data_IF_787919037474
#
_entry.id   IF_787919037474
#
_cell.length_a   1.000
_cell.length_b   1.000
_cell.length_c   1.000
_cell.angle_alpha   90.00
_cell.angle_beta   90.00
_cell.angle_gamma   90.00
#
_symmetry.space_group_name_H-M   'P 1'
#
loop_
_entity.id
_entity.type
_entity.pdbx_description
1 polymer ?
#
# COMPACT_ATOMS: atom_id res chain seq x y z
N UNK A 1 14.79 30.61 21.82
CA UNK A 1 13.67 30.77 22.48
C UNK A 1 12.36 30.30 21.72
N UNK A 2 11.97 28.83 21.70
CA UNK A 2 11.19 28.45 20.80
C UNK A 2 9.89 28.45 21.03
N UNK A 3 8.66 28.78 20.48
CA UNK A 3 7.25 29.14 20.25
C UNK A 3 7.08 27.64 20.39
N UNK A 4 6.56 27.16 21.31
CA UNK A 4 5.83 26.02 21.18
C UNK A 4 4.53 26.26 20.61
N UNK A 5 4.07 26.01 19.41
CA UNK A 5 2.32 26.01 18.90
C UNK A 5 1.93 25.01 19.40
N UNK A 6 0.49 25.24 19.97
CA UNK A 6 -0.45 24.79 20.56
C UNK A 6 -0.83 23.30 19.71
N UNK A 7 -0.54 22.53 20.29
CA UNK A 7 -0.69 21.09 19.76
C UNK A 7 -2.60 21.44 20.33
N UNK A 8 -3.37 21.22 18.81
CA UNK A 8 -5.12 20.90 18.97
C UNK A 8 -5.16 19.57 19.34
N UNK A 9 -5.08 19.36 20.18
CA UNK A 9 -5.40 17.92 20.99
C UNK A 9 -7.11 17.72 21.09
N UNK A 10 -7.49 17.14 19.63
CA UNK A 10 -9.09 16.79 19.60
C UNK A 10 -8.70 15.55 20.36
N UNK A 11 -9.70 15.29 21.54
CA UNK A 11 -10.26 14.07 22.74
C UNK A 11 -10.11 13.23 21.98
N UNK A 12 -9.34 11.94 21.81
CA UNK A 12 -9.92 10.55 21.85
C UNK A 12 -11.03 10.15 22.32
N UNK A 13 -11.52 10.36 23.28
CA UNK A 13 -12.93 10.01 24.44
C UNK A 13 -14.09 9.88 23.85
N UNK A 14 -14.22 9.91 22.83
CA UNK A 14 -15.70 9.80 22.05
C UNK A 14 -16.02 9.09 20.94
N UNK A 15 -14.64 8.43 20.57
CA UNK A 15 -14.73 7.10 19.36
C UNK A 15 -15.72 5.86 19.28
N UNK A 16 -16.43 5.67 20.85
CA UNK A 16 -16.95 4.27 21.06
C UNK A 16 -18.65 4.29 21.08
N UNK A 17 -18.80 5.60 20.66
CA UNK A 17 -20.37 5.90 20.46
C UNK A 17 -21.05 6.64 19.12
N UNK A 18 -21.73 5.72 18.89
CA UNK A 18 -22.66 6.31 17.29
C UNK A 18 -21.71 6.01 15.94
N UNK A 19 -21.75 4.69 15.00
CA UNK A 19 -21.80 5.11 14.24
C UNK A 19 -22.24 6.40 13.02
N UNK A 20 -21.03 7.20 12.84
CA UNK A 20 -21.10 8.00 11.86
C UNK A 20 -22.54 7.62 10.91
N UNK A 21 -23.39 8.34 11.25
CA UNK A 21 -24.92 8.02 9.91
C UNK A 21 -24.82 9.21 8.80
N UNK A 22 -23.77 8.82 8.14
CA UNK A 22 -23.95 9.45 6.76
C UNK A 22 -25.10 10.78 6.38
N UNK A 23 -24.64 11.52 7.30
CA UNK A 23 -26.44 12.04 6.54
C UNK A 23 -25.95 13.07 5.45
N UNK A 24 -27.34 12.74 4.46
CA UNK A 24 -27.41 13.20 3.34
C UNK A 24 -27.21 14.66 3.65
N UNK A 25 -26.34 15.74 3.17
CA UNK A 25 -26.64 16.80 3.50
C UNK A 25 -24.85 17.53 3.47
N UNK A 26 -23.97 16.67 3.76
CA UNK A 26 -22.22 17.63 4.19
C UNK A 26 -22.26 18.01 2.72
N UNK A 27 -22.03 19.32 2.47
CA UNK A 27 -21.68 19.76 1.37
C UNK A 27 -20.02 19.24 1.04
N UNK A 28 -20.34 18.77 -0.31
CA UNK A 28 -18.82 18.42 -0.89
C UNK A 28 -18.05 19.58 -0.79
N UNK A 29 -16.85 19.28 -0.24
CA UNK A 29 -15.53 20.13 -0.43
C UNK A 29 -15.76 20.63 -1.72
N UNK A 30 -15.37 21.52 -2.10
CA UNK A 30 -14.45 22.78 -3.24
C UNK A 30 -13.73 23.72 -2.44
N UNK A 31 -12.58 24.30 -3.76
CA UNK A 31 -10.95 24.68 -3.22
C UNK A 31 -11.21 26.00 -2.29
N UNK A 32 -12.55 26.40 -2.41
CA UNK A 32 -12.44 27.93 -1.24
C UNK A 32 -13.23 27.26 0.21
N UNK A 33 -13.95 25.92 -0.10
CA UNK A 33 -14.32 25.57 1.35
C UNK A 33 -13.12 25.25 1.99
N UNK A 34 -12.02 24.14 1.14
CA UNK A 34 -10.91 23.52 1.54
C UNK A 34 -9.84 24.57 2.31
N UNK A 35 -9.60 26.10 1.23
CA UNK A 35 -8.86 26.93 2.38
C UNK A 35 -9.70 27.15 3.36
N UNK A 36 -10.63 27.52 3.51
CA UNK A 36 -11.55 27.80 4.50
C UNK A 36 -11.23 26.83 5.62
N UNK A 37 -11.70 25.88 5.50
CA UNK A 37 -11.11 24.37 6.42
C UNK A 37 -9.78 24.95 7.13
N UNK A 38 -8.93 24.78 6.06
CA UNK A 38 -7.44 24.93 6.73
C UNK A 38 -7.03 26.42 7.53
N UNK A 39 -8.08 27.68 7.02
CA UNK A 39 -8.23 28.82 7.52
C UNK A 39 -8.44 28.06 9.18
N UNK A 40 -9.95 27.81 8.88
CA UNK A 40 -10.71 27.64 10.60
C UNK A 40 -9.96 26.86 11.64
N UNK A 41 -9.09 25.60 10.92
CA UNK A 41 -8.47 24.31 12.06
C UNK A 41 -6.98 25.01 12.37
N UNK A 42 -6.72 26.66 12.04
CA UNK A 42 -5.55 27.55 12.20
C UNK A 42 -3.98 26.68 11.59
N UNK A 43 -3.95 25.80 10.18
CA UNK A 43 -3.63 25.40 9.59
C UNK A 43 -3.13 26.53 8.21
N UNK A 44 -3.40 27.06 8.14
CA UNK A 44 -3.44 28.43 7.00
C UNK A 44 -3.69 29.78 7.80
N UNK A 45 -2.86 30.74 7.83
CA UNK A 45 -3.03 32.03 8.23
C UNK A 45 -3.72 32.87 7.54
N UNK A 46 -4.59 33.84 7.88
CA UNK A 46 -4.62 35.00 7.33
C UNK A 46 -4.28 35.56 6.06
N UNK A 47 -3.07 35.97 6.24
CA UNK A 47 -1.97 36.47 5.40
C UNK A 47 -1.58 35.38 4.73
N UNK A 48 -1.77 34.07 4.83
CA UNK A 48 -1.16 32.55 3.45
C UNK A 48 -2.52 32.46 2.91
N UNK A 49 -3.73 32.89 3.62
CA UNK A 49 -5.26 32.63 2.29
C UNK A 49 -5.53 33.66 1.46
N UNK A 50 -4.52 34.85 1.62
CA UNK A 50 -4.60 36.06 0.73
C UNK A 50 -3.37 36.45 -0.05
N UNK A 51 -2.52 34.56 0.12
CA UNK A 51 -1.07 35.04 -0.77
C UNK A 51 -1.69 34.46 -2.48
N UNK A 52 -0.73 35.08 -2.68
CA UNK A 52 -1.65 34.89 -4.84
C UNK A 52 -1.08 33.51 -5.22
N UNK A 53 0.19 33.07 -4.31
CA UNK A 53 1.23 32.03 -4.74
C UNK A 53 0.05 30.47 -4.28
N UNK A 54 -1.05 31.07 -3.32
CA UNK A 54 -1.79 30.14 -3.12
C UNK A 54 -2.61 29.06 -4.04
N UNK A 55 -2.33 27.64 -4.45
CA UNK A 55 -2.64 27.00 -5.18
C UNK A 55 -3.39 25.85 -4.80
N UNK A 56 -4.39 25.37 -5.47
CA UNK A 56 -5.80 23.92 -5.17
C UNK A 56 -5.61 23.73 -5.91
N UNK A 57 -5.36 21.89 -6.24
CA UNK A 57 -5.56 21.04 -7.33
C UNK A 57 -6.26 20.27 -7.00
N UNK A 58 -7.40 19.72 -7.89
CA UNK A 58 -7.88 18.70 -7.39
C UNK A 58 -7.60 17.55 -7.78
N UNK A 59 -7.24 16.17 -7.32
CA UNK A 59 -6.97 15.07 -7.75
C UNK A 59 -8.30 14.21 -6.89
N UNK A 60 -9.25 14.20 -7.35
CA UNK A 60 -10.37 13.71 -6.69
C UNK A 60 -10.33 11.98 -7.78
N UNK A 61 -10.83 11.00 -6.92
CA UNK A 61 -11.58 9.43 -7.93
C UNK A 61 -12.18 9.18 -6.86
N UNK A 62 -12.07 8.19 -6.30
CA UNK A 62 -13.22 7.67 -5.23
C UNK A 62 -12.98 8.85 -4.06
N UNK A 63 -13.09 9.09 -3.39
CA UNK A 63 -13.15 10.44 -2.29
C UNK A 63 -12.53 11.59 -2.97
N UNK A 64 -13.26 12.49 -2.73
CA UNK A 64 -12.62 14.45 -2.66
C UNK A 64 -11.56 14.58 -2.18
N UNK A 65 -10.52 14.57 -2.85
CA UNK A 65 -9.21 14.85 -2.82
C UNK A 65 -8.69 16.30 -3.38
N UNK A 66 -8.32 17.18 -2.31
CA UNK A 66 -7.87 18.56 -2.81
C UNK A 66 -6.63 18.77 -2.32
N UNK A 67 -5.69 18.89 -3.11
CA UNK A 67 -3.88 19.42 -2.76
C UNK A 67 -3.55 21.00 -2.74
N UNK A 68 -3.95 21.17 -1.48
CA UNK A 68 -3.75 22.67 -1.17
C UNK A 68 -1.90 23.22 -1.32
N UNK A 69 -1.81 24.46 -2.09
CA UNK A 69 0.34 24.83 -2.21
C UNK A 69 0.18 25.80 -2.37
N UNK A 70 1.51 26.17 -1.20
CA UNK A 70 1.89 27.77 -0.92
C UNK A 70 3.82 27.31 -1.19
N UNK A 71 4.28 28.28 -1.31
CA UNK A 71 5.84 28.22 -1.60
C UNK A 71 6.03 27.45 -0.27
N UNK A 72 6.93 26.48 0.03
CA UNK A 72 7.75 25.28 0.86
C UNK A 72 6.84 24.67 1.88
N UNK A 73 5.32 24.94 1.68
CA UNK A 73 4.26 24.01 2.52
C UNK A 73 3.22 23.56 1.29
N UNK A 74 1.89 22.66 1.84
CA UNK A 74 1.16 22.22 1.32
C UNK A 74 0.47 21.13 2.23
N UNK A 75 -0.93 20.97 1.93
CA UNK A 75 -1.70 20.09 2.40
C UNK A 75 -2.72 19.09 1.55
N UNK A 76 -2.74 18.05 2.13
CA UNK A 76 -3.87 17.24 1.31
C UNK A 76 -5.15 17.23 1.87
N UNK A 77 -6.13 17.54 1.26
CA UNK A 77 -7.93 17.55 2.46
C UNK A 77 -8.40 16.77 1.43
N UNK A 78 -9.11 15.80 2.17
CA UNK A 78 -9.87 14.37 1.83
C UNK A 78 -11.02 14.42 2.41
N UNK A 79 -12.09 14.29 1.46
CA UNK A 79 -13.58 14.00 1.74
C UNK A 79 -14.06 12.44 1.23
N UNK A 80 -15.11 11.67 2.34
CA UNK A 80 -15.82 10.83 1.52
C UNK A 80 -17.31 11.30 0.72
N UNK A 81 -16.96 10.74 -0.43
CA UNK A 81 -18.87 11.27 -1.22
C UNK A 81 -19.81 10.34 -1.14
N UNK A 82 -19.40 9.45 0.15
CA UNK A 82 -20.35 8.18 0.34
C UNK A 82 -20.41 7.75 1.39
N UNK A 83 -21.38 6.77 1.87
CA UNK A 83 -20.84 6.41 3.45
C UNK A 83 -19.49 5.41 3.54
N UNK A 84 -19.42 4.68 2.58
CA UNK A 84 -18.82 3.85 2.42
C UNK A 84 -17.30 5.03 2.16
N UNK A 85 -16.85 5.62 1.66
CA UNK A 85 -15.49 6.60 1.32
C UNK A 85 -15.32 7.34 2.85
N UNK A 86 -16.42 7.69 3.39
CA UNK A 86 -16.10 8.20 4.18
C UNK A 86 -15.26 7.25 5.65
N UNK A 87 -16.54 6.04 5.90
CA UNK A 87 -15.85 5.24 6.99
C UNK A 87 -14.67 4.91 6.55
N UNK A 88 -13.88 4.87 5.50
CA UNK A 88 -12.50 4.78 5.11
C UNK A 88 -11.52 6.01 5.77
N UNK A 89 -11.46 6.93 5.10
CA UNK A 89 -11.35 7.85 5.84
C UNK A 89 -11.84 8.23 7.67
N UNK A 90 -12.47 8.23 7.44
CA UNK A 90 -12.48 8.02 9.55
C UNK A 90 -11.43 6.67 10.08
N UNK A 91 -11.40 5.58 9.01
CA UNK A 91 -10.64 4.87 9.75
C UNK A 91 -8.66 5.54 9.26
N UNK A 92 -8.66 5.71 8.20
CA UNK A 92 -7.49 6.61 8.05
C UNK A 92 -6.53 7.80 9.30
N UNK A 93 -7.99 8.11 9.52
CA UNK A 93 -7.80 9.41 10.62
C UNK A 93 -7.28 8.65 12.25
N UNK A 94 -8.35 7.76 12.42
CA UNK A 94 -8.10 6.64 13.67
C UNK A 94 -6.47 6.26 13.61
N UNK A 95 -5.79 5.96 12.16
CA UNK A 95 -4.63 4.66 12.25
C UNK A 95 -3.96 6.17 12.11
N UNK A 96 -4.01 7.12 11.62
CA UNK A 96 -2.99 8.44 11.84
C UNK A 96 -2.66 8.65 13.62
N UNK A 97 -3.97 8.81 14.34
CA UNK A 97 -3.96 8.72 15.81
C UNK A 97 -3.46 7.93 16.70
N UNK A 98 -3.19 6.70 16.26
CA UNK A 98 -2.23 5.92 16.97
C UNK A 98 -0.88 5.67 16.08
N UNK A 99 -0.37 6.06 15.31
CA UNK A 99 0.69 5.99 14.57
C UNK A 99 1.35 7.39 14.70
N UNK A 100 0.69 8.24 14.84
CA UNK A 100 1.02 10.01 15.03
C UNK A 100 2.26 9.96 16.50
N UNK A 101 1.81 9.14 17.42
CA UNK A 101 2.51 9.05 18.91
C UNK A 101 3.97 7.64 19.06
N UNK A 102 3.69 7.17 17.70
CA UNK A 102 4.69 5.95 17.93
C UNK A 102 6.41 5.94 17.14
N UNK A 103 7.08 4.86 17.36
CA UNK A 103 8.06 5.23 16.79
C UNK A 103 7.97 5.13 15.08
N UNK A 104 6.79 4.89 14.72
CA UNK A 104 6.80 5.19 12.94
C UNK A 104 6.50 6.47 12.55
N UNK A 105 6.11 7.43 13.39
CA UNK A 105 5.88 8.97 13.57
C UNK A 105 6.91 9.54 11.80
N UNK A 106 7.83 9.63 12.54
CA UNK A 106 8.46 10.15 10.73
C UNK A 106 8.75 9.90 9.52
N UNK A 107 7.51 8.22 9.23
CA UNK A 107 6.93 8.30 8.00
C UNK A 107 5.93 8.33 7.89
N UNK A 108 5.51 9.00 8.27
CA UNK A 108 3.93 9.60 8.09
C UNK A 108 3.81 11.12 7.66
N UNK A 109 2.57 11.20 6.48
CA UNK A 109 2.81 13.11 6.64
C UNK A 109 2.20 13.25 7.47
N UNK A 110 2.62 14.37 7.97
CA UNK A 110 2.06 15.16 9.09
C UNK A 110 0.54 15.18 9.24
N UNK A 111 -0.20 14.67 10.13
CA UNK A 111 -1.17 15.02 10.50
C UNK A 111 -1.85 16.19 10.95
N UNK A 112 -2.22 17.15 10.14
CA UNK A 112 -2.63 18.53 11.08
C UNK A 112 -3.99 18.30 11.30
N UNK A 113 -5.63 17.45 10.74
CA UNK A 113 -6.46 17.96 11.64
C UNK A 113 -7.62 16.82 10.88
N UNK A 114 -8.41 16.42 11.74
CA UNK A 114 -9.65 15.60 11.38
C UNK A 114 -10.79 16.46 12.14
N UNK A 115 -11.75 16.88 11.03
CA UNK A 115 -13.07 17.51 11.34
C UNK A 115 -14.20 16.08 11.10
N UNK A 116 -14.61 15.42 12.09
CA UNK A 116 -15.86 14.65 12.03
C UNK A 116 -17.06 15.32 11.81
N UNK A 117 -17.39 16.15 12.03
CA UNK A 117 -18.45 17.05 11.52
C UNK A 117 -18.21 17.16 9.96
N UNK A 118 -17.46 17.67 9.53
CA UNK A 118 -17.61 17.94 8.21
C UNK A 118 -16.62 16.60 6.91
N UNK A 119 -16.61 15.61 8.09
CA UNK A 119 -15.81 14.20 7.19
C UNK A 119 -14.52 14.64 6.67
N UNK A 120 -13.98 15.82 7.18
CA UNK A 120 -12.57 16.09 6.48
C UNK A 120 -11.32 15.78 7.00
N UNK A 121 -10.12 15.36 6.21
CA UNK A 121 -9.04 14.66 6.87
C UNK A 121 -8.19 15.64 6.51
N UNK A 122 -7.20 15.81 7.16
CA UNK A 122 -6.28 17.40 6.60
C UNK A 122 -4.67 16.92 7.22
N UNK A 123 -4.23 16.26 6.19
CA UNK A 123 -2.38 15.98 6.32
C UNK A 123 -1.31 16.99 5.52
N UNK A 124 -0.51 16.66 5.43
CA UNK A 124 1.07 17.38 5.20
C UNK A 124 0.41 16.78 3.35
N UNK A 125 1.16 17.62 2.83
CA UNK A 125 1.57 17.44 1.08
C UNK A 125 3.15 16.67 1.27
N UNK A 126 3.00 15.76 0.82
CA UNK A 126 4.62 15.11 0.78
C UNK A 126 5.22 15.14 -0.42
N UNK A 127 6.21 16.30 -0.17
CA UNK A 127 7.41 16.18 -1.68
C UNK A 127 8.16 15.52 -1.62
N UNK A 128 7.36 14.16 -2.91
CA UNK A 128 8.23 12.75 -2.74
C UNK A 128 7.80 12.19 -4.49
N UNK A 129 8.33 11.25 -4.56
CA UNK A 129 8.46 10.40 -5.61
C UNK A 129 8.01 8.87 -5.17
N UNK A 130 6.91 8.43 -6.07
CA UNK A 130 6.77 6.80 -5.96
C UNK A 130 8.23 6.46 -5.84
N UNK A 131 8.69 5.13 -5.14
CA UNK A 131 9.73 4.44 -5.57
C UNK A 131 9.97 3.91 -6.76
N UNK A 132 9.00 3.27 -8.07
CA UNK A 132 9.56 3.63 -9.25
C UNK A 132 10.01 4.40 -9.85
N UNK A 133 9.17 5.71 -9.99
CA UNK A 133 10.00 6.88 -10.22
C UNK A 133 11.23 7.36 -10.02
N UNK A 134 11.32 7.19 -8.66
CA UNK A 134 12.77 7.60 -7.68
C UNK A 134 13.92 6.95 -8.31
N UNK A 135 13.23 5.54 -8.68
CA UNK A 135 14.32 4.55 -9.21
C UNK A 135 14.66 4.81 -10.56
N UNK A 136 13.93 5.58 -11.33
CA UNK A 136 14.58 5.71 -12.30
C UNK A 136 15.14 7.12 -12.88
N UNK A 137 15.03 7.74 -11.97
CA UNK A 137 15.08 9.03 -11.67
C UNK A 137 17.08 9.02 -11.35
N UNK A 138 17.19 7.74 -10.09
CA UNK A 138 18.75 8.23 -9.62
C UNK A 138 18.59 6.46 -9.21
N UNK A 139 19.21 5.43 -10.64
CA UNK A 139 19.55 4.28 -10.34
C UNK A 139 20.33 3.64 -8.73
N UNK A 140 21.06 5.04 -8.36
CA UNK A 140 22.31 4.54 -7.45
C UNK A 140 21.57 4.59 -6.13
N UNK A 141 20.57 5.22 -6.06
CA UNK A 141 19.72 5.54 -4.91
C UNK A 141 18.85 4.36 -4.48
N UNK A 142 18.69 3.31 -5.31
CA UNK A 142 18.02 2.19 -5.16
C UNK A 142 18.03 1.14 -4.21
N UNK A 143 19.19 1.05 -3.82
CA UNK A 143 19.09 -0.08 -2.40
C UNK A 143 19.29 0.73 -0.69
N UNK A 144 19.87 2.10 -1.10
CA UNK A 144 19.17 2.78 0.05
C UNK A 144 17.74 2.79 0.42
N UNK A 145 17.20 2.98 -0.69
CA UNK A 145 15.92 3.06 -0.88
C UNK A 145 15.43 2.15 -0.45
N UNK A 146 15.44 0.91 -0.58
CA UNK A 146 15.02 -0.52 -0.45
C UNK A 146 15.47 -0.31 1.02
N UNK A 147 16.63 -0.56 1.59
CA UNK A 147 16.99 -0.41 2.87
C UNK A 147 15.95 0.41 3.67
N UNK A 148 15.83 1.85 3.45
CA UNK A 148 14.69 3.16 3.96
C UNK A 148 13.32 2.18 4.21
N UNK A 149 13.34 1.54 3.27
CA UNK A 149 11.33 1.07 3.20
C UNK A 149 11.39 -0.04 3.84
N UNK A 150 12.35 -1.22 4.25
CA UNK A 150 12.72 -2.15 5.07
C UNK A 150 12.65 -1.68 6.70
N UNK A 151 13.39 -0.96 7.05
CA UNK A 151 13.68 -0.06 7.95
C UNK A 151 12.17 0.43 8.80
N UNK A 152 11.76 1.37 7.73
CA UNK A 152 10.38 1.49 8.28
C UNK A 152 9.59 0.69 8.20
N UNK A 153 9.15 -0.18 7.66
CA UNK A 153 8.02 -1.39 7.59
C UNK A 153 7.72 -2.29 8.52
N UNK A 154 9.52 -2.52 9.00
CA UNK A 154 9.84 -3.04 10.50
C UNK A 154 9.46 -2.46 11.44
N UNK A 155 9.63 -1.21 11.67
CA UNK A 155 9.16 -0.52 12.83
C UNK A 155 7.59 -0.09 12.89
N UNK A 156 6.99 -0.15 11.87
CA UNK A 156 5.23 0.06 11.69
C UNK A 156 4.81 -1.67 12.39
N UNK A 157 5.31 -2.43 11.78
CA UNK A 157 5.39 -3.72 12.71
C UNK A 157 5.27 -3.84 13.73
N UNK A 158 5.95 -3.26 14.60
CA UNK A 158 6.87 -3.32 15.95
C UNK A 158 5.74 -2.52 16.71
N UNK A 159 4.71 -1.45 16.05
CA UNK A 159 3.92 -0.63 16.97
C UNK A 159 2.60 -1.63 17.47
N UNK A 160 2.72 -1.14 18.79
CA UNK A 160 1.45 -1.60 19.17
C UNK A 160 0.48 -1.45 18.67
N UNK A 161 -0.44 -2.42 18.51
CA UNK A 161 -1.47 -2.43 18.01
C UNK A 161 -2.95 -2.23 18.66
N UNK A 162 -2.40 -2.38 20.28
CA UNK A 162 -3.44 -2.22 21.37
C UNK A 162 -4.21 -0.59 21.28
N UNK A 163 -4.37 0.22 20.32
CA UNK A 163 -4.56 1.29 20.04
C UNK A 163 -6.07 1.64 20.12
N UNK A 164 -6.84 0.40 20.07
CA UNK A 164 -8.34 0.44 19.97
C UNK A 164 -8.73 -0.12 18.25
N UNK A 165 -7.90 -0.17 17.55
CA UNK A 165 -8.26 -0.20 15.97
C UNK A 165 -8.79 -1.76 15.89
N UNK A 166 -9.92 -1.27 14.77
CA UNK A 166 -10.35 -2.67 14.45
C UNK A 166 -9.19 -4.01 13.58
N UNK A 167 -9.66 -4.95 13.59
CA UNK A 167 -8.54 -5.86 13.02
C UNK A 167 -8.65 -5.78 11.89
N UNK A 168 -7.87 -5.94 10.83
CA UNK A 168 -8.13 -6.00 9.40
C UNK A 168 -8.58 -7.32 9.21
N UNK A 169 -9.53 -7.48 8.51
CA UNK A 169 -10.09 -8.97 7.83
C UNK A 169 -9.21 -9.53 6.92
N UNK A 170 -9.07 -10.67 6.57
CA UNK A 170 -8.49 -11.29 5.43
C UNK A 170 -9.58 -10.62 3.89
N UNK A 171 -8.08 -10.21 2.96
CA UNK A 171 -8.42 -9.53 1.81
C UNK A 171 -9.94 -10.31 1.00
N UNK A 172 -10.28 -9.57 0.53
CA UNK A 172 -11.82 -10.11 -0.25
C UNK A 172 -10.58 -10.99 -1.43
N UNK A 173 -9.68 -10.85 -2.13
CA UNK A 173 -8.98 -11.48 -2.77
C UNK A 173 -8.70 -13.18 -2.57
N UNK A 174 -8.25 -13.04 -1.20
CA UNK A 174 -8.43 -14.72 -1.17
C UNK A 174 -9.79 -15.87 -0.99
N UNK A 175 -10.58 -14.64 -1.05
CA UNK A 175 -12.17 -15.63 -1.43
C UNK A 175 -12.47 -15.45 -2.98
N UNK A 176 -11.66 -14.83 -3.76
CA UNK A 176 -12.19 -14.43 -5.10
C UNK A 176 -12.42 -15.92 -5.62
N UNK A 177 -11.93 -17.32 -5.34
CA UNK A 177 -12.04 -18.66 -5.84
C UNK A 177 -13.56 -18.99 -5.38
N UNK A 178 -13.78 -18.74 -4.28
CA UNK A 178 -15.35 -18.41 -4.06
C UNK A 178 -16.28 -17.52 -3.85
N UNK A 179 -16.95 -16.90 -4.97
CA UNK A 179 -17.47 -15.80 -5.18
C UNK A 179 -18.88 -15.60 -4.82
N UNK A 180 -19.17 -14.38 -4.10
CA UNK A 180 -20.70 -14.76 -3.65
C UNK A 180 -21.53 -13.89 -5.01
N UNK A 181 -22.83 -14.20 -4.93
CA UNK A 181 -23.90 -13.89 -5.93
C UNK A 181 -23.54 -12.03 -5.87
N UNK A 182 -23.60 -11.34 -4.67
CA UNK A 182 -23.11 -10.17 -4.52
C UNK A 182 -21.58 -9.78 -5.47
N UNK A 183 -20.97 -10.41 -4.75
CA UNK A 183 -19.23 -10.06 -5.46
C UNK A 183 -19.29 -10.00 -7.18
N UNK A 184 -20.39 -10.57 -8.00
CA UNK A 184 -20.28 -11.42 -9.27
C UNK A 184 -20.79 -9.84 -9.73
N UNK A 185 -21.55 -9.42 -9.68
CA UNK A 185 -22.41 -7.79 -9.98
C UNK A 185 -20.95 -7.14 -10.19
N UNK A 186 -19.84 -6.99 -9.63
CA UNK A 186 -18.72 -6.31 -9.53
C UNK A 186 -17.69 -6.47 -10.11
N UNK A 187 -17.61 -7.12 -11.03
CA UNK A 187 -16.61 -8.37 -11.69
C UNK A 187 -16.86 -7.22 -13.06
N UNK A 188 -15.85 -7.59 -14.06
CA UNK A 188 -15.59 -7.13 -15.51
C UNK A 188 -15.59 -8.41 -16.17
N UNK A 189 -16.12 -8.83 -17.60
CA UNK A 189 -16.05 -10.01 -17.72
C UNK A 189 -14.72 -10.57 -17.96
N UNK A 190 -13.26 -9.43 -17.85
CA UNK A 190 -12.32 -10.40 -17.77
C UNK A 190 -12.18 -10.95 -16.20
N UNK A 191 -12.39 -9.95 -15.41
CA UNK A 191 -12.39 -10.75 -14.15
C UNK A 191 -13.26 -11.52 -14.09
N UNK A 192 -14.16 -12.31 -14.11
CA UNK A 192 -15.14 -13.51 -14.00
C UNK A 192 -14.10 -14.45 -14.72
N UNK A 193 -13.12 -14.12 -16.30
CA UNK A 193 -12.60 -15.49 -17.08
C UNK A 193 -11.03 -15.33 -15.64
N UNK A 194 -10.41 -14.83 -15.74
CA UNK A 194 -9.37 -14.77 -14.04
C UNK A 194 -9.97 -15.45 -13.14
N UNK A 195 -11.42 -15.19 -12.37
CA UNK A 195 -12.28 -16.10 -11.42
C UNK A 195 -12.21 -17.69 -11.86
N UNK A 196 -12.66 -18.10 -13.05
CA UNK A 196 -13.13 -18.82 -13.29
C UNK A 196 -11.54 -19.88 -13.38
N UNK A 197 -10.54 -19.04 -13.83
CA UNK A 197 -8.96 -20.03 -13.74
C UNK A 197 -8.69 -20.28 -12.52
N UNK A 198 -8.44 -19.26 -12.13
CA UNK A 198 -8.81 -19.50 -10.58
C UNK A 198 -9.18 -21.21 -9.75
N UNK A 199 -10.76 -20.84 -9.45
CA UNK A 199 -11.39 -21.89 -9.87
C UNK A 199 -11.08 -23.42 -10.35
N UNK A 200 -10.62 -23.35 -11.89
CA UNK A 200 -10.36 -24.50 -12.49
C UNK A 200 -8.88 -24.57 -11.96
N UNK A 201 -8.07 -24.32 -11.29
CA UNK A 201 -6.77 -24.45 -10.88
C UNK A 201 -6.56 -25.47 -9.53
N UNK A 202 -6.12 -26.10 -9.18
CA UNK A 202 -6.24 -26.40 -7.46
C UNK A 202 -5.76 -26.01 -7.03
N UNK A 203 -4.31 -25.97 -7.43
CA UNK A 203 -2.61 -24.68 -6.79
C UNK A 203 -3.29 -23.46 -6.32
N UNK A 204 -4.06 -22.66 -7.53
CA UNK A 204 -4.35 -21.11 -7.00
C UNK A 204 -5.73 -21.33 -6.08
N UNK A 205 -6.35 -22.36 -6.46
CA UNK A 205 -7.58 -22.55 -4.70
C UNK A 205 -6.90 -22.58 -3.56
N UNK A 206 -6.16 -23.60 -3.63
CA UNK A 206 -4.88 -24.26 -2.13
C UNK A 206 -4.46 -23.25 -1.93
N UNK A 207 -3.72 -22.52 -2.76
CA UNK A 207 -3.13 -21.26 -2.26
C UNK A 207 -3.89 -20.03 -1.13
N UNK A 208 -4.86 -19.49 -2.10
CA UNK A 208 -5.64 -18.37 -1.96
C UNK A 208 -6.34 -19.18 -0.36
N UNK A 209 -7.03 -20.19 -0.34
CA UNK A 209 -6.96 -20.95 1.28
C UNK A 209 -6.60 -20.88 2.05
N UNK A 210 -5.21 -21.47 1.58
CA UNK A 210 -4.22 -21.60 2.53
C UNK A 210 -3.93 -20.33 3.27
N UNK A 211 -3.53 -19.21 2.32
CA UNK A 211 -2.93 -17.73 2.80
C UNK A 211 -4.30 -17.15 3.85
N UNK A 212 -5.47 -17.76 3.27
CA UNK A 212 -7.11 -17.04 4.14
C UNK A 212 -6.93 -17.67 5.57
N UNK A 213 -6.43 -18.98 5.48
CA UNK A 213 -7.11 -19.62 6.64
C UNK A 213 -5.38 -19.08 7.81
N UNK A 214 -4.72 -19.21 7.31
CA UNK A 214 -3.50 -18.89 8.15
C UNK A 214 -3.16 -17.26 8.00
N UNK A 215 -4.30 -16.20 7.99
CA UNK A 215 -4.20 -14.61 8.70
C UNK A 215 -4.36 -14.78 9.74
N UNK A 216 -3.33 -13.85 10.59
CA UNK A 216 -3.04 -13.27 11.48
C UNK A 216 -3.31 -11.80 11.69
N UNK A 217 -3.76 -11.06 13.05
CA UNK A 217 -3.39 -9.45 13.23
C UNK A 217 -2.69 -9.75 14.22
N UNK A 218 -1.46 -9.98 14.18
CA UNK A 218 -0.05 -10.12 14.26
C UNK A 218 0.53 -8.75 14.77
N UNK A 219 0.64 -7.83 14.01
CA UNK A 219 1.00 -6.44 13.83
C UNK A 219 0.39 -5.49 13.41
N UNK A 220 0.54 -4.20 13.75
CA UNK A 220 0.15 -2.84 12.93
C UNK A 220 0.75 -3.08 11.49
N UNK A 221 -0.53 -3.46 10.49
CA UNK A 221 -0.11 -3.23 9.21
C UNK A 221 -0.52 -2.10 8.20
N UNK A 222 -0.23 -1.92 7.38
CA UNK A 222 -0.68 -0.77 5.87
C UNK A 222 -2.11 -1.50 5.22
N UNK A 223 -2.00 -2.39 5.41
CA UNK A 223 -3.34 -3.38 4.44
C UNK A 223 -3.05 -2.98 2.71
N UNK A 224 -2.89 -1.88 2.59
CA UNK A 224 -2.43 -2.01 0.90
C UNK A 224 -1.25 -1.56 0.60
N UNK A 225 -0.32 -1.84 1.33
CA UNK A 225 1.41 -1.52 0.63
C UNK A 225 1.32 -1.71 -0.50
N UNK A 226 2.09 -0.80 -1.38
CA UNK A 226 2.32 -0.87 -2.59
C UNK A 226 3.27 0.44 -2.59
N UNK A 227 4.22 0.47 -3.92
CA UNK A 227 4.90 1.89 -4.01
C UNK A 227 3.88 3.00 -4.45
N UNK A 228 2.49 2.58 -4.93
CA UNK A 228 1.52 3.97 -4.76
C UNK A 228 1.36 4.84 -3.62
N UNK A 229 1.73 3.86 -2.48
CA UNK A 229 1.52 4.16 -1.25
C UNK A 229 2.52 4.53 -0.38
N UNK A 230 3.79 4.98 -1.07
CA UNK A 230 5.18 5.11 -0.71
C UNK A 230 5.66 6.55 -1.54
N UNK A 231 6.11 7.29 -0.90
CA UNK A 231 6.60 8.82 -1.11
C UNK A 231 7.95 8.75 -0.63
N UNK A 232 9.04 8.87 -1.84
CA UNK A 232 10.66 9.01 -1.16
C UNK A 232 10.68 10.60 -1.43
N UNK A 233 11.44 10.57 -0.13
CA UNK A 233 11.76 12.69 -0.26
C UNK A 233 12.70 12.73 -0.78
N UNK A 234 13.13 14.02 -1.09
CA UNK A 234 14.22 14.61 -1.69
C UNK A 234 15.37 14.15 -0.98
N UNK A 235 15.51 13.78 0.26
CA UNK A 235 15.95 13.07 1.70
C UNK A 235 16.67 12.06 1.26
N UNK A 236 15.89 11.30 0.82
CA UNK A 236 15.97 9.65 0.68
C UNK A 236 14.67 9.01 1.41
N UNK A 237 14.30 9.53 2.26
CA UNK A 237 13.24 9.61 3.83
C UNK A 237 11.56 8.18 2.89
N UNK A 238 11.40 7.10 3.19
CA UNK A 238 10.15 6.73 2.73
C UNK A 238 9.15 7.51 4.09
N UNK A 239 7.97 8.19 2.79
CA UNK A 239 6.92 8.24 3.90
C UNK A 239 5.40 6.86 3.34
N UNK A 240 4.92 7.19 4.00
CA UNK A 240 4.10 6.08 3.88
C UNK A 240 2.60 7.05 3.77
N UNK A 241 1.51 6.65 3.07
CA UNK A 241 0.53 7.39 2.41
C UNK A 241 -0.94 6.72 2.77
N UNK A 242 -1.92 6.73 2.41
CA UNK A 242 -3.38 6.31 2.07
C UNK A 242 -3.56 5.13 3.43
N UNK A 243 -3.91 5.68 4.57
CA UNK A 243 -4.15 4.50 5.62
C UNK A 243 -5.27 3.91 5.59
N UNK A 244 -6.27 4.12 4.76
CA UNK A 244 -7.26 3.55 4.67
C UNK A 244 -8.16 2.29 5.27
N UNK A 245 -7.10 1.45 4.49
CA UNK A 245 -6.53 -0.37 5.19
C UNK A 245 -6.21 -0.44 6.58
N UNK A 246 -5.26 0.51 6.97
CA UNK A 246 -4.60 0.23 8.37
C UNK A 246 -4.80 -0.21 9.30
N UNK A 247 -4.22 -0.79 10.46
CA UNK A 247 -4.51 -1.41 11.42
C UNK A 247 -3.93 -2.95 11.79
N UNK A 248 -4.36 -3.32 12.88
CA UNK A 248 -3.55 -4.84 13.15
C UNK A 248 -4.03 -5.94 12.20
N UNK A 249 -3.18 -6.56 11.87
CA UNK A 249 -3.60 -7.57 10.23
C UNK A 249 -1.85 -8.36 10.28
N UNK A 250 -1.86 -9.22 8.99
CA UNK A 250 -1.17 -10.00 8.59
C UNK A 250 0.44 -9.42 8.42
N UNK A 251 1.38 -8.96 9.21
CA UNK A 251 2.90 -8.67 8.45
C UNK A 251 3.33 -8.75 7.01
N UNK A 252 3.33 -10.41 6.75
CA UNK A 252 3.45 -10.90 5.70
C UNK A 252 2.66 -10.24 4.61
N UNK A 253 1.60 -9.67 4.79
CA UNK A 253 0.65 -9.33 3.67
C UNK A 253 1.60 -8.46 3.22
N UNK A 254 1.41 -6.96 3.70
CA UNK A 254 2.27 -5.86 3.42
C UNK A 254 3.78 -6.45 2.88
N UNK A 255 4.67 -7.18 3.64
CA UNK A 255 6.27 -7.45 2.90
C UNK A 255 5.85 -8.05 1.45
N UNK A 256 4.69 -9.50 0.87
CA UNK A 256 4.87 -9.83 -0.01
C UNK A 256 4.10 -8.38 -1.16
N UNK A 257 3.23 -7.54 -0.61
CA UNK A 257 3.06 -6.48 -2.15
C UNK A 257 4.05 -5.57 -2.39
N UNK A 258 5.17 -5.49 -1.58
CA UNK A 258 6.59 -4.73 -1.70
C UNK A 258 7.29 -5.49 -3.20
N UNK A 259 7.56 -7.04 -2.56
CA UNK A 259 8.12 -7.80 -3.28
C UNK A 259 7.60 -8.37 -4.43
N UNK A 260 6.38 -8.62 -4.42
CA UNK A 260 5.85 -8.84 -5.90
C UNK A 260 5.40 -7.65 -6.73
N UNK A 261 5.57 -6.41 -6.22
CA UNK A 261 5.18 -5.36 -7.38
C UNK A 261 6.08 -5.77 -7.79
N UNK A 262 7.49 -5.46 -7.78
CA UNK A 262 8.83 -5.46 -8.54
C UNK A 262 8.66 -5.94 -9.45
N UNK A 263 7.69 -7.71 -9.12
CA UNK A 263 7.71 -9.04 -10.51
C UNK A 263 6.53 -7.96 -11.19
N UNK A 264 5.61 -7.42 -10.49
CA UNK A 264 4.95 -6.87 -11.98
C UNK A 264 5.58 -5.66 -12.10
N UNK A 265 6.01 -4.90 -12.12
CA UNK A 265 6.62 -3.79 -12.41
C UNK A 265 7.91 -4.17 -13.88
N UNK A 266 8.86 -5.14 -13.45
CA UNK A 266 9.38 -5.64 -14.74
C UNK A 266 8.03 -6.64 -15.57
N UNK A 267 7.70 -7.36 -15.43
CA UNK A 267 6.70 -8.03 -16.15
C UNK A 267 5.96 -6.86 -17.00
N UNK A 268 5.76 -5.61 -16.58
CA UNK A 268 4.58 -5.14 -17.11
C UNK A 268 5.38 -3.58 -17.93
N UNK A 269 6.24 -3.56 -17.87
CA UNK A 269 7.65 -2.82 -18.45
C UNK A 269 7.95 -2.39 -19.49
N UNK A 270 7.37 -1.71 -20.48
CA UNK A 270 7.28 -1.49 -22.48
C UNK A 270 8.52 -1.99 -22.90
N UNK A 271 9.60 -1.54 -21.82
CA UNK A 271 10.97 -1.76 -22.55
C UNK A 271 11.51 -2.84 -22.77
N UNK A 272 11.06 -3.81 -21.55
CA UNK A 272 11.12 -4.86 -21.40
C UNK A 272 11.31 -6.11 -22.51
N UNK A 273 10.14 -5.81 -23.68
CA UNK A 273 9.15 -6.30 -24.43
C UNK A 273 10.26 -5.50 -25.88
N UNK A 274 11.33 -6.92 -26.14
CA UNK A 274 12.14 -5.84 -27.79
C UNK A 274 11.26 -7.61 -28.59
N UNK A 275 10.86 -6.91 -29.38
CA UNK A 275 11.35 -7.25 -30.77
C UNK A 275 11.82 -8.87 -30.96
N UNK A 276 10.85 -9.80 -31.36
CA UNK A 276 11.72 -10.80 -31.68
C UNK A 276 13.36 -11.18 -32.28
N UNK A 277 13.55 -9.89 -33.49
CA UNK A 277 14.24 -9.42 -34.09
C UNK A 277 15.99 -9.10 -33.02
N UNK A 278 15.33 -9.01 -31.89
CA UNK A 278 16.78 -8.27 -30.95
C UNK A 278 16.41 -9.52 -29.50
N UNK A 279 16.52 -10.97 -29.66
CA UNK A 279 16.43 -11.73 -28.73
C UNK A 279 17.54 -11.62 -28.13
N UNK A 280 18.86 -11.64 -28.24
CA UNK A 280 19.96 -10.99 -27.41
C UNK A 280 19.66 -9.79 -26.20
N UNK A 281 19.08 -9.01 -27.00
CA UNK A 281 18.78 -7.56 -26.11
C UNK A 281 17.61 -7.92 -25.09
N UNK A 282 16.50 -8.46 -25.12
CA UNK A 282 15.36 -9.42 -24.73
C UNK A 282 16.16 -10.00 -23.41
N UNK A 283 16.75 -10.74 -23.86
CA UNK A 283 17.70 -11.91 -22.59
C UNK A 283 17.89 -11.24 -21.59
N UNK A 284 19.49 -10.19 -22.10
CA UNK A 284 19.53 -9.30 -21.25
C UNK A 284 18.96 -8.33 -20.32
N UNK A 285 18.09 -7.89 -21.40
CA UNK A 285 16.76 -6.80 -20.30
C UNK A 285 15.89 -7.88 -19.37
N UNK A 286 15.64 -8.87 -19.50
CA UNK A 286 15.40 -9.82 -18.77
C UNK A 286 15.97 -10.14 -17.67
N UNK A 287 17.32 -10.20 -17.85
CA UNK A 287 18.29 -11.18 -16.95
C UNK A 287 18.44 -9.83 -16.05
N UNK A 288 18.53 -8.59 -16.28
CA UNK A 288 18.78 -7.47 -15.39
C UNK A 288 17.65 -6.75 -14.78
N UNK A 289 16.43 -6.76 -15.25
CA UNK A 289 15.36 -6.59 -14.34
C UNK A 289 15.52 -7.74 -13.21
N UNK A 290 15.59 -9.05 -13.44
CA UNK A 290 15.65 -10.27 -12.47
C UNK A 290 16.92 -9.02 -11.27
N UNK A 291 17.65 -8.84 -11.97
CA UNK A 291 19.05 -8.97 -10.86
C UNK A 291 18.66 -7.46 -9.65
N UNK A 292 17.49 -6.73 -10.43
CA UNK A 292 16.97 -5.69 -10.23
C UNK A 292 16.74 -6.11 -8.47
N UNK A 293 14.75 -6.87 -8.57
CA UNK A 293 14.70 -7.81 -8.50
C UNK A 293 15.03 -8.80 -7.14
N UNK A 294 15.91 -8.92 -7.32
CA UNK A 294 17.24 -9.82 -6.25
C UNK A 294 17.76 -8.57 -5.41
N UNK A 295 18.40 -7.39 -5.90
CA UNK A 295 19.36 -6.68 -4.96
C UNK A 295 18.13 -5.72 -4.28
N UNK A 296 16.56 -5.38 -4.55
CA UNK A 296 15.38 -5.05 -3.73
C UNK A 296 15.29 -6.12 -2.82
N UNK A 297 15.02 -7.13 -3.26
CA UNK A 297 14.23 -8.21 -1.90
C UNK A 297 15.59 -8.40 -0.52
N UNK A 298 16.72 -8.64 -1.56
CA UNK A 298 18.08 -8.56 -0.32
C UNK A 298 17.96 -7.22 0.51
N UNK A 299 18.13 -5.86 -0.17
CA UNK A 299 18.52 -4.82 0.58
C UNK A 299 17.10 -4.64 1.18
N UNK A 300 16.02 -5.17 0.91
CA UNK A 300 14.40 -4.83 1.60
C UNK A 300 14.59 -5.79 2.81
N UNK A 301 14.96 -6.65 2.72
CA UNK A 301 14.66 -8.24 3.82
C UNK A 301 15.79 -7.95 4.61
N UNK A 302 16.70 -7.93 4.39
CA UNK A 302 17.86 -7.50 5.04
C UNK A 302 18.23 -6.38 6.40
N UNK A 303 17.39 -5.37 6.14
CA UNK A 303 16.82 -4.23 6.90
C UNK A 303 15.83 -4.29 7.32
N UNK A 304 14.54 -5.03 7.24
CA UNK A 304 13.54 -5.34 7.69
C UNK A 304 13.99 -6.21 9.16
N UNK A 305 14.72 -7.55 8.65
CA UNK A 305 15.23 -8.25 9.58
C UNK A 305 15.81 -7.76 10.60
N UNK A 306 16.99 -6.86 10.30
CA UNK A 306 17.57 -6.41 11.15
C UNK A 306 17.01 -5.17 12.02
N UNK A 307 16.10 -4.78 11.46
CA UNK A 307 14.98 -3.41 12.67
C UNK A 307 14.11 -4.56 13.30
N UNK A 308 13.42 -5.52 12.89
CA UNK A 308 12.22 -5.62 13.31
C UNK A 308 13.26 -7.07 14.79
N UNK A 309 13.45 -6.26 16.04
CA UNK A 309 13.82 -6.46 17.22
C UNK A 309 13.08 -8.21 17.58
N UNK A 310 11.87 -8.43 16.75
CA UNK A 310 11.54 -9.97 16.98
C UNK A 310 12.33 -11.01 16.68
N UNK A 311 11.78 -12.08 17.08
CA UNK A 311 12.46 -13.40 16.47
C UNK A 311 11.30 -13.61 15.05
N UNK A 312 11.73 -12.89 13.75
CA UNK A 312 11.53 -13.41 13.03
C UNK A 312 12.75 -14.43 12.01
N UNK A 313 11.87 -15.16 12.55
CA UNK A 313 13.15 -16.81 12.18
C UNK A 313 12.45 -16.63 10.12
N UNK A 314 12.96 -15.68 9.75
CA UNK A 314 12.86 -16.06 8.11
C UNK A 314 13.84 -17.83 7.54
N UNK A 315 14.08 -18.59 8.95
CA UNK A 315 14.76 -19.60 8.35
C UNK A 315 13.57 -20.42 8.14
N UNK A 316 13.77 -21.53 7.27
CA UNK A 316 13.21 -22.66 6.56
C UNK A 316 11.59 -22.37 6.56
N UNK A 317 10.71 -22.12 7.42
CA UNK A 317 9.02 -21.97 7.34
C UNK A 317 8.59 -20.91 7.21
N UNK A 318 9.29 -19.57 7.39
CA UNK A 318 8.77 -18.29 7.00
C UNK A 318 9.12 -17.65 5.74
N UNK A 319 10.38 -18.58 4.89
CA UNK A 319 10.40 -17.89 3.52
C UNK A 319 9.11 -18.74 2.87
N UNK A 320 9.37 -20.29 3.19
CA UNK A 320 8.18 -21.08 2.30
C UNK A 320 6.56 -20.19 2.05
N UNK A 321 6.09 -20.15 3.46
CA UNK A 321 4.88 -19.04 3.71
C UNK A 321 5.41 -18.11 3.46
N UNK A 322 6.06 -17.10 2.98
CA UNK A 322 6.16 -15.66 2.60
C UNK A 322 6.23 -16.01 0.94
N UNK A 323 6.47 -16.86 0.28
CA UNK A 323 6.35 -17.08 -1.15
C UNK A 323 4.88 -17.39 -1.50
N UNK A 324 4.13 -18.32 -0.53
CA UNK A 324 2.81 -18.32 -0.53
C UNK A 324 1.74 -16.92 -0.94
N UNK A 325 2.37 -16.10 0.35
CA UNK A 325 1.71 -14.85 0.36
C UNK A 325 2.24 -13.95 -0.96
N UNK A 326 3.33 -13.67 -1.19
CA UNK A 326 3.22 -13.43 -2.38
C UNK A 326 2.94 -14.24 -3.90
N UNK A 327 2.59 -15.47 -3.66
CA UNK A 327 1.88 -16.15 -4.50
C UNK A 327 0.66 -15.39 -4.62
N UNK A 328 -0.67 -15.06 -3.36
CA UNK A 328 -1.75 -14.25 -3.04
C UNK A 328 -1.75 -13.23 -3.43
N UNK A 329 -0.32 -12.38 -3.49
CA UNK A 329 -0.61 -10.63 -3.86
C UNK A 329 -0.23 -11.01 -5.50
N UNK A 330 0.00 -11.73 -5.92
CA UNK A 330 0.24 -11.82 -7.24
C UNK A 330 -0.69 -11.98 -8.10
N UNK A 331 -1.65 -12.67 -7.54
CA UNK A 331 -3.47 -13.07 -7.67
C UNK A 331 -4.47 -11.76 -7.57
N UNK A 332 -3.54 -10.98 -6.81
CA UNK A 332 -4.30 -9.91 -6.68
C UNK A 332 -4.63 -8.93 -7.59
N UNK A 333 -2.84 -8.79 -8.03
CA UNK A 333 -2.36 -7.92 -8.95
C UNK A 333 -3.13 -8.56 -10.94
N UNK A 334 -3.42 -9.87 -10.87
CA UNK A 334 -3.85 -10.43 -12.04
C UNK A 334 -5.38 -10.00 -12.10
N UNK A 335 -6.00 -10.01 -10.86
CA UNK A 335 -7.23 -9.41 -10.65
C UNK A 335 -7.57 -8.39 -11.06
N UNK A 336 -6.58 -6.92 -10.57
CA UNK A 336 -6.66 -5.70 -10.65
C UNK A 336 -6.91 -4.71 -12.13
N UNK A 337 -5.93 -5.72 -12.20
CA UNK A 337 -5.29 -5.52 -13.80
C UNK A 337 -6.50 -5.95 -14.85
N UNK A 338 -7.70 -6.49 -14.75
CA UNK A 338 -8.37 -6.81 -15.42
C UNK A 338 -9.73 -6.12 -14.74
N UNK A 339 -9.75 -5.06 -13.96
CA UNK A 339 -11.44 -4.31 -13.97
C UNK A 339 -11.48 -3.40 -14.80
N UNK A 340 -12.42 -3.32 -15.35
CA UNK A 340 -13.05 -2.48 -16.62
C UNK A 340 -12.90 -3.16 -17.52
N UNK A 341 -11.90 -4.01 -17.70
CA UNK A 341 -11.48 -4.85 -19.00
C UNK A 341 -12.65 -5.76 -19.79
N UNK A 342 -13.01 -5.88 -20.89
CA UNK A 342 -13.91 -6.88 -21.72
C UNK A 342 -12.80 -8.39 -21.71
N UNK A 343 -11.57 -8.78 -22.24
CA UNK A 343 -10.52 -9.08 -22.18
C UNK A 343 -9.41 -9.53 -20.72
N UNK A 344 -8.92 -10.44 -20.58
CA UNK A 344 -7.88 -10.37 -19.71
C UNK A 344 -6.74 -9.94 -20.17
N UNK A 345 -5.56 -9.68 -20.08
CA UNK A 345 -4.34 -9.14 -20.42
C UNK A 345 -3.43 -10.66 -20.10
N UNK A 346 -2.48 -10.41 -21.50
CA UNK A 346 -1.84 -11.73 -21.25
C UNK A 346 -0.53 -11.91 -19.71
N UNK A 347 -0.39 -10.52 -19.31
CA UNK A 347 0.21 -10.39 -17.93
C UNK A 347 -0.79 -11.08 -16.92
N UNK A 348 -1.64 -11.06 -16.95
CA UNK A 348 -2.47 -11.12 -16.29
C UNK A 348 -2.94 -13.07 -15.39
N UNK A 349 -2.72 -13.42 -16.89
CA UNK A 349 -2.24 -14.81 -17.17
C UNK A 349 -0.83 -15.47 -16.54
N UNK A 350 0.30 -14.39 -17.03
CA UNK A 350 1.47 -15.09 -16.90
C UNK A 350 1.55 -14.61 -14.91
N UNK A 351 0.87 -13.54 -14.41
CA UNK A 351 0.85 -13.39 -12.74
C UNK A 351 0.13 -14.66 -12.33
N UNK A 352 -1.02 -15.09 -12.60
CA UNK A 352 -1.58 -16.80 -12.28
C UNK A 352 -0.61 -17.92 -12.50
N UNK A 353 -0.16 -17.79 -13.28
CA UNK A 353 1.36 -19.21 -13.71
C UNK A 353 2.13 -18.83 -12.66
N UNK A 354 2.65 -17.82 -12.31
CA UNK A 354 3.69 -17.54 -11.55
C UNK A 354 2.94 -17.77 -9.84
N UNK A 355 1.93 -17.07 -10.02
CA UNK A 355 1.31 -17.18 -8.57
C UNK A 355 1.17 -19.09 -8.17
N UNK A 356 0.70 -19.90 -9.50
CA UNK A 356 0.83 -21.01 -8.65
C UNK A 356 1.99 -21.56 -8.89
N UNK A 357 2.92 -21.16 -9.24
CA UNK A 357 4.69 -21.95 -9.35
C UNK A 357 4.99 -21.54 -7.83
N UNK A 358 4.28 -20.04 -7.44
CA UNK A 358 4.81 -19.84 -5.99
C UNK A 358 4.66 -20.53 -4.61
N UNK A 359 3.48 -21.14 -5.14
CA UNK A 359 2.50 -22.21 -4.01
C UNK A 359 3.38 -23.52 -4.44
N UNK A 360 3.21 -24.28 -5.85
CA UNK A 360 3.68 -25.61 -5.52
C UNK A 360 5.53 -25.62 -5.75
N UNK A 361 6.00 -25.06 -5.96
CA UNK A 361 7.64 -24.71 -5.88
C UNK A 361 7.99 -23.54 -5.76
N UNK A 362 7.56 -23.36 -4.04
CA UNK A 362 8.10 -21.87 -3.57
C UNK A 362 10.20 -21.85 -3.43
N UNK A 363 10.33 -22.97 -3.51
CA UNK A 363 11.82 -22.75 -3.15
C UNK A 363 12.75 -22.52 -4.75
N UNK A 364 11.84 -22.63 -5.69
CA UNK A 364 12.48 -22.22 -7.23
C UNK A 364 11.95 -21.26 -7.12
N UNK A 365 10.64 -20.42 -7.08
CA UNK A 365 10.26 -19.08 -6.66
C UNK A 365 11.54 -18.28 -5.91
N UNK A 366 11.92 -18.46 -4.56
CA UNK A 366 12.41 -17.63 -4.08
C UNK A 366 13.56 -17.40 -4.24
N UNK A 367 14.30 -18.57 -5.04
CA UNK A 367 15.55 -18.56 -5.64
C UNK A 367 15.52 -17.86 -7.25
N UNK A 368 15.23 -17.96 -7.89
CA UNK A 368 14.30 -17.36 -8.96
C UNK A 368 14.58 -15.77 -8.88
N UNK A 369 13.44 -15.23 -8.36
CA UNK A 369 12.84 -14.25 -7.84
C UNK A 369 13.95 -13.00 -7.09
N UNK A 370 13.65 -14.16 -6.15
CA UNK A 370 14.68 -12.94 -5.16
C UNK A 370 16.04 -13.20 -4.30
N UNK A 371 16.83 -14.21 -5.15
CA UNK A 371 17.80 -14.94 -5.23
C UNK A 371 18.14 -15.37 -3.32
N UNK A 372 16.74 -16.23 -3.07
CA UNK A 372 16.68 -16.52 -1.65
C UNK A 372 16.95 -18.21 -1.96
N UNK A 373 17.92 -18.74 -0.91
CA UNK A 373 17.82 -20.23 -0.66
C UNK A 373 16.70 -20.83 0.05
N UNK A 374 15.92 -20.92 0.00
CA UNK A 374 15.16 -22.13 0.91
C UNK A 374 15.83 -23.69 1.26
N UNK A 375 16.10 -23.93 2.49
CA UNK A 375 16.39 -25.28 2.62
C UNK A 375 15.26 -26.05 1.99
N UNK A 376 15.37 -27.04 1.13
CA UNK A 376 14.34 -27.95 0.86
C UNK A 376 14.65 -29.40 1.53
N UNK A 377 14.86 -29.00 2.73
CA UNK A 377 15.44 -30.10 4.31
C UNK A 377 14.09 -30.84 4.34
N UNK A 378 13.57 -31.92 3.92
CA UNK A 378 12.20 -32.89 4.24
C UNK A 378 11.22 -32.32 3.76
N UNK A 379 11.23 -33.25 2.91
CA UNK A 379 9.94 -33.26 1.61
C UNK A 379 9.30 -35.04 2.88
#
# INVERSE_FOLDING_TARGET
MNADSPDVVVRADRLTAEKSVFTAGRPVVDEVSAVRALAAHGVLSPEQVLDPRLTVVDESRRCRCLIVRLAGAGWVVKQGTSAETQETLDREAEVYGVLRGSSFAPYLPRFSAFDDRTGLLVTEFVDGQAPRDAHIADPARRPVTAVGIGAALARLHTVDGDGGLPAQQPPPILRCGHPTLDSIEFHSPASLEVVRTIQSSPALSELLDGVHDQWTADAMGHGDLRGDNILIRPSGEPVFIDWEMGGPGDRRWDIAGLLTERIVWWLTDPDAWVPMEAQATANAAAAEGLREIREFAHAFLGSYVVTYAGELDLAKAGLTDLMRWCGARLVQFAVEQTHQRSVPLATSRQLLQMAANFHTTPGVAARTFFGLAIDDGDR
#
